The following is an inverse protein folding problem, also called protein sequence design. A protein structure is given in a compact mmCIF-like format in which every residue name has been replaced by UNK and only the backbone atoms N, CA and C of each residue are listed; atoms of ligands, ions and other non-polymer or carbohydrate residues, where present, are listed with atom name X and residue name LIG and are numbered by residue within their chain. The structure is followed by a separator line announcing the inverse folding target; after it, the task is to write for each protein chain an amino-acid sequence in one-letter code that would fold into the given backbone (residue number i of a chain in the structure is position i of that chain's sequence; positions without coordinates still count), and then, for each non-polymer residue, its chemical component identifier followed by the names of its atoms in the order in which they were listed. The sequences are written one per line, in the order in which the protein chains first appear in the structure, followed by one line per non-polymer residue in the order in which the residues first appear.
data_IF_371081197046
#
_entry.id   IF_371081197046
#
_cell.length_a   1.000
_cell.length_b   1.000
_cell.length_c   1.000
_cell.angle_alpha   90.00
_cell.angle_beta   90.00
_cell.angle_gamma   90.00
#
_symmetry.space_group_name_H-M   'P 1'
#
loop_
_entity.id
_entity.type
_entity.pdbx_description
1 polymer ?
#
# COMPACT_ATOMS: atom_id res chain seq x y z
N UNK A 1 -82.20 50.51 18.64
CA UNK A 1 -81.23 50.33 19.57
C UNK A 1 -80.32 49.09 18.99
N UNK A 2 -79.48 49.32 18.80
CA UNK A 2 -78.93 48.58 18.00
C UNK A 2 -76.90 48.15 18.51
N UNK A 3 -77.18 47.22 19.06
CA UNK A 3 -76.06 46.96 20.41
C UNK A 3 -74.78 46.14 19.29
N UNK A 4 -74.10 46.56 19.01
CA UNK A 4 -72.86 46.18 18.26
C UNK A 4 -71.38 45.75 18.64
N UNK A 5 -71.47 44.63 18.98
CA UNK A 5 -70.21 43.94 19.75
C UNK A 5 -68.76 43.74 18.71
N UNK A 6 -68.14 44.44 18.88
CA UNK A 6 -66.63 44.49 18.64
C UNK A 6 -65.91 43.01 19.14
N UNK A 7 -65.25 42.50 18.33
CA UNK A 7 -64.52 41.61 19.05
C UNK A 7 -63.17 41.71 18.63
N UNK A 8 -62.28 41.87 19.59
CA UNK A 8 -60.56 41.99 19.24
C UNK A 8 -60.62 40.47 18.74
N UNK A 9 -59.70 40.06 17.95
CA UNK A 9 -58.70 38.94 17.87
C UNK A 9 -57.47 39.60 18.13
N UNK A 10 -56.67 38.99 19.15
CA UNK A 10 -55.26 38.67 19.39
C UNK A 10 -54.97 37.85 18.77
N UNK A 11 -53.63 37.86 17.87
CA UNK A 11 -52.82 37.23 16.86
C UNK A 11 -51.95 36.94 17.65
N UNK A 12 -51.60 35.73 18.53
CA UNK A 12 -50.29 35.41 19.04
C UNK A 12 -49.52 34.86 17.80
N UNK A 13 -48.42 35.41 17.14
CA UNK A 13 -47.44 34.27 16.32
C UNK A 13 -46.36 33.99 17.30
N UNK A 14 -46.33 32.90 17.27
CA UNK A 14 -45.34 32.09 17.79
C UNK A 14 -44.05 31.75 16.89
N UNK A 15 -43.15 32.27 17.36
CA UNK A 15 -41.58 32.43 16.42
C UNK A 15 -41.06 31.49 16.19
N UNK A 16 -40.81 30.54 16.22
CA UNK A 16 -40.65 28.85 16.10
C UNK A 16 -38.28 29.26 15.89
N UNK A 17 -38.10 28.94 17.07
CA UNK A 17 -36.75 29.36 16.56
C UNK A 17 -35.90 27.88 16.16
N UNK A 18 -36.07 27.45 14.97
CA UNK A 18 -34.76 26.58 14.21
C UNK A 18 -33.51 26.45 14.40
N UNK A 19 -33.51 25.86 15.80
CA UNK A 19 -32.19 26.10 16.34
C UNK A 19 -31.40 25.05 15.00
N UNK A 20 -30.36 25.59 13.95
CA UNK A 20 -29.88 24.72 13.14
C UNK A 20 -28.94 24.21 13.83
N UNK A 21 -28.34 22.89 13.88
CA UNK A 21 -27.64 22.19 15.26
C UNK A 21 -26.28 21.75 13.96
N UNK A 22 -25.63 22.44 13.34
CA UNK A 22 -24.35 22.31 12.60
C UNK A 22 -23.71 20.93 13.14
N UNK A 23 -23.83 20.06 12.28
CA UNK A 23 -23.16 18.95 12.89
C UNK A 23 -21.62 19.42 13.07
N UNK A 24 -21.57 18.77 14.45
CA UNK A 24 -20.34 19.17 15.19
C UNK A 24 -19.43 18.23 14.23
N UNK A 25 -18.16 19.18 13.75
CA UNK A 25 -17.25 19.01 13.02
C UNK A 25 -15.97 18.36 14.24
N UNK A 26 -15.78 16.78 14.17
CA UNK A 26 -15.05 16.44 15.19
C UNK A 26 -13.59 17.17 15.12
N UNK A 27 -13.57 18.46 16.60
CA UNK A 27 -12.83 18.97 16.70
C UNK A 27 -11.28 18.26 16.35
N UNK A 28 -10.37 18.94 15.55
CA UNK A 28 -9.03 18.58 15.85
C UNK A 28 -8.04 18.35 16.74
N UNK A 29 -7.09 17.13 17.30
CA UNK A 29 -6.66 17.28 18.93
C UNK A 29 -5.99 18.09 18.82
N UNK A 30 -5.66 18.83 19.79
CA UNK A 30 -4.04 20.15 20.00
C UNK A 30 -3.14 19.31 19.14
N UNK A 31 -2.59 18.40 19.12
CA UNK A 31 -1.69 17.85 19.08
C UNK A 31 -1.16 18.04 17.63
N UNK A 32 -2.72 17.39 16.87
CA UNK A 32 -2.70 17.60 15.62
C UNK A 32 -2.79 19.00 14.55
N UNK A 33 -3.13 19.91 15.57
CA UNK A 33 -3.71 21.04 14.84
C UNK A 33 -2.08 21.57 15.13
N UNK A 34 -1.42 21.44 16.27
CA UNK A 34 0.21 22.13 16.26
C UNK A 34 0.42 21.44 15.13
N UNK A 35 1.20 19.90 15.20
CA UNK A 35 1.88 19.61 14.07
C UNK A 35 1.49 20.05 12.44
N UNK A 36 0.11 20.33 12.25
CA UNK A 36 -0.50 21.13 10.95
C UNK A 36 -0.18 22.56 11.07
N UNK A 37 -0.49 23.21 11.89
CA UNK A 37 0.57 24.55 11.88
C UNK A 37 2.01 24.93 11.69
N UNK A 38 2.68 23.61 11.85
CA UNK A 38 4.18 23.30 11.67
C UNK A 38 4.23 23.30 10.13
N UNK A 39 3.34 22.38 9.66
CA UNK A 39 3.46 21.74 8.38
C UNK A 39 3.27 22.77 7.28
N UNK A 40 2.30 23.73 7.83
CA UNK A 40 1.61 25.16 6.90
C UNK A 40 2.92 25.70 6.61
N UNK A 41 4.34 26.44 7.51
CA UNK A 41 5.25 27.03 7.22
C UNK A 41 5.94 26.55 6.08
N UNK A 42 5.62 24.89 6.01
CA UNK A 42 6.81 23.78 5.43
C UNK A 42 6.29 23.75 3.71
N UNK A 43 5.05 24.37 3.60
CA UNK A 43 3.94 24.04 2.48
C UNK A 43 4.39 23.02 1.49
N UNK A 44 4.65 22.43 1.33
CA UNK A 44 4.59 20.87 0.63
C UNK A 44 5.92 19.99 1.13
N UNK A 45 5.66 18.78 0.93
CA UNK A 45 6.70 17.54 1.17
C UNK A 45 6.48 16.64 -0.20
N UNK A 46 7.84 16.04 -0.09
CA UNK A 46 7.76 14.53 -1.14
C UNK A 46 7.91 13.08 -0.53
N UNK A 47 6.68 12.43 -1.40
CA UNK A 47 7.25 11.10 -0.80
C UNK A 47 7.80 10.15 -1.76
N UNK A 48 9.04 9.52 -1.24
CA UNK A 48 9.47 8.35 -2.36
C UNK A 48 8.21 6.81 -2.27
N UNK A 49 7.87 6.74 -2.83
CA UNK A 49 7.01 5.41 -2.50
C UNK A 49 7.26 4.41 -3.28
N UNK A 50 7.21 2.99 -3.03
CA UNK A 50 7.21 1.82 -4.19
C UNK A 50 5.82 0.70 -3.88
N UNK A 51 5.41 1.23 -2.95
CA UNK A 51 3.85 0.34 -2.56
C UNK A 51 2.94 0.25 -3.60
N UNK A 52 2.30 1.74 -3.28
CA UNK A 52 1.37 1.96 -3.97
C UNK A 52 1.39 2.33 -5.63
N UNK A 53 0.49 1.93 -6.66
CA UNK A 53 0.41 2.47 -7.89
C UNK A 53 -0.07 3.73 -7.80
N UNK A 54 0.06 4.43 -8.73
CA UNK A 54 0.03 5.97 -9.06
C UNK A 54 -1.15 6.16 -9.22
N UNK A 55 -2.29 5.95 -9.00
CA UNK A 55 -3.55 6.27 -8.95
C UNK A 55 -3.86 6.17 -7.12
N UNK A 56 -3.51 5.15 -6.55
CA UNK A 56 -3.84 5.03 -5.53
C UNK A 56 -3.19 5.93 -4.28
N UNK A 57 -1.39 6.28 -4.63
CA UNK A 57 -0.39 7.27 -3.93
C UNK A 57 -1.20 8.48 -4.18
N UNK A 58 -1.59 8.86 -5.45
CA UNK A 58 -2.14 10.53 -6.04
C UNK A 58 -3.91 10.93 -4.96
N UNK A 59 -4.23 9.67 -5.35
CA UNK A 59 -5.89 9.73 -4.19
C UNK A 59 -5.96 9.66 -2.83
N UNK A 60 -4.29 9.47 -2.21
CA UNK A 60 -4.01 9.66 -0.75
C UNK A 60 -3.29 11.14 -0.25
N UNK A 61 -2.60 11.20 -1.54
CA UNK A 61 -2.23 12.82 -1.94
C UNK A 61 -3.22 13.46 -1.91
N UNK A 62 -4.12 13.69 -2.93
CA UNK A 62 -5.23 14.52 -2.74
C UNK A 62 -6.37 14.56 -1.22
N UNK A 63 -6.02 13.07 -0.60
CA UNK A 63 -7.09 13.07 0.54
C UNK A 63 -6.36 14.19 1.63
N UNK A 64 -5.25 13.71 1.76
CA UNK A 64 -3.84 14.53 2.90
C UNK A 64 -3.97 15.88 2.17
N UNK A 65 -4.06 16.76 1.08
CA UNK A 65 -4.32 18.15 0.56
C UNK A 65 -5.46 18.46 1.23
N UNK A 66 -6.78 17.52 0.78
CA UNK A 66 -8.30 17.92 1.27
C UNK A 66 -8.53 18.31 2.93
N UNK A 67 -7.65 17.02 3.71
CA UNK A 67 -7.71 17.27 5.02
C UNK A 67 -6.74 18.37 5.88
N UNK A 68 -5.75 18.59 5.17
CA UNK A 68 -4.57 19.84 5.72
C UNK A 68 -3.83 20.63 4.09
N UNK A 69 -5.69 21.93 4.54
CA UNK A 69 -5.12 22.87 2.99
C UNK A 69 -3.84 23.46 3.29
N UNK A 70 -3.08 24.07 2.25
CA UNK A 70 -1.67 24.37 2.50
C UNK A 70 -0.57 24.10 2.54
N UNK A 71 -0.50 22.29 2.84
CA UNK A 71 0.28 21.72 2.35
C UNK A 71 0.08 20.69 1.81
N UNK A 72 1.23 20.49 0.66
CA UNK A 72 1.04 20.26 -0.93
C UNK A 72 1.96 18.74 -0.65
N UNK A 73 1.26 17.67 -0.74
CA UNK A 73 1.81 16.43 -0.86
C UNK A 73 2.19 16.10 -2.87
N UNK A 74 3.71 15.68 -2.66
CA UNK A 74 3.96 15.51 -4.05
C UNK A 74 4.56 14.03 -3.68
N UNK A 75 4.66 13.90 -4.96
CA UNK A 75 4.81 11.90 -4.61
C UNK A 75 6.16 11.63 -6.07
N UNK A 76 7.05 10.46 -5.96
CA UNK A 76 7.82 9.90 -7.03
C UNK A 76 7.68 8.34 -6.87
N UNK A 77 6.78 8.26 -7.83
CA UNK A 77 6.40 6.50 -7.89
C UNK A 77 7.19 5.57 -8.38
N UNK A 78 8.04 4.68 -7.77
CA UNK A 78 8.71 4.09 -8.79
C UNK A 78 9.06 2.39 -8.02
N UNK A 79 10.09 1.58 -8.03
CA UNK A 79 10.07 0.21 -7.72
C UNK A 79 10.64 0.21 -6.55
N UNK A 80 10.76 -0.48 -5.92
CA UNK A 80 11.63 -0.23 -4.26
C UNK A 80 13.19 -0.12 -4.34
N UNK A 81 13.74 -0.69 -5.20
CA UNK A 81 15.38 -0.50 -5.34
C UNK A 81 15.41 0.52 -6.65
N UNK A 82 14.63 1.18 -7.50
CA UNK A 82 15.15 2.52 -7.84
C UNK A 82 14.56 3.67 -6.91
N UNK A 83 13.46 3.48 -6.61
CA UNK A 83 13.75 4.39 -5.41
C UNK A 83 14.52 4.92 -3.92
N UNK A 84 15.39 3.28 -3.81
CA UNK A 84 16.35 3.38 -2.60
C UNK A 84 17.72 4.00 -3.02
N UNK A 85 17.77 3.55 -4.74
CA UNK A 85 18.56 4.18 -4.98
C UNK A 85 18.94 5.35 -5.33
N UNK A 86 18.15 6.25 -5.71
CA UNK A 86 17.80 7.47 -5.75
C UNK A 86 17.80 7.98 -4.91
N UNK A 87 16.99 7.19 -3.46
CA UNK A 87 17.07 7.95 -2.33
C UNK A 87 18.94 8.06 -1.82
N UNK A 88 19.28 7.32 -1.70
CA UNK A 88 20.96 7.28 -1.79
C UNK A 88 21.69 8.16 -2.56
N UNK A 89 21.72 8.40 -3.78
CA UNK A 89 21.91 9.15 -4.66
C UNK A 89 21.89 10.74 -4.06
N UNK A 90 20.44 10.88 -3.65
CA UNK A 90 19.97 12.57 -3.42
C UNK A 90 20.99 12.32 -1.61
N UNK A 91 21.13 11.63 -0.74
CA UNK A 91 22.65 11.81 0.42
C UNK A 91 23.46 12.01 0.05
N UNK A 92 23.75 11.09 -1.24
CA UNK A 92 25.49 11.17 -1.25
C UNK A 92 25.43 12.74 -2.19
N UNK A 93 24.86 13.01 -2.70
CA UNK A 93 24.58 14.76 -3.58
C UNK A 93 24.09 15.87 -2.32
N UNK A 94 24.19 15.56 -0.86
CA UNK A 94 23.82 16.18 -0.26
C UNK A 94 22.34 17.05 -0.71
N UNK A 95 21.41 16.32 -1.69
CA UNK A 95 20.10 16.94 -1.46
C UNK A 95 18.93 16.44 -0.45
N UNK A 96 18.45 17.13 0.04
CA UNK A 96 17.48 16.70 0.81
C UNK A 96 15.93 16.94 -0.09
N UNK A 97 15.52 15.71 -0.81
CA UNK A 97 14.40 15.81 -1.62
C UNK A 97 12.92 15.22 -0.73
N UNK A 98 13.35 14.02 -0.71
CA UNK A 98 12.31 13.05 -0.15
C UNK A 98 12.16 13.31 1.39
N UNK A 99 11.07 14.07 2.01
CA UNK A 99 10.55 14.16 3.26
C UNK A 99 10.14 12.78 3.89
N UNK A 100 9.51 11.74 3.11
CA UNK A 100 9.62 10.66 3.16
C UNK A 100 9.87 9.36 2.52
N UNK A 101 9.55 8.77 2.77
CA UNK A 101 10.71 7.07 1.98
C UNK A 101 10.09 5.94 2.56
N UNK A 102 9.20 5.11 1.85
CA UNK A 102 8.38 4.29 1.83
C UNK A 102 8.56 3.31 0.66
N UNK A 103 9.13 1.87 1.59
CA UNK A 103 9.29 1.15 0.40
C UNK A 103 9.35 -0.51 0.70
N UNK A 104 8.82 -0.77 -0.25
CA UNK A 104 8.42 -2.91 0.02
C UNK A 104 9.48 -3.69 -0.55
N UNK A 105 10.43 -3.38 -0.14
CA UNK A 105 11.87 -3.79 0.57
C UNK A 105 12.19 -3.84 1.72
N UNK A 106 12.13 -4.89 3.03
CA UNK A 106 11.88 -3.90 4.50
C UNK A 106 13.66 -4.36 4.34
N UNK A 107 14.41 -5.19 3.45
CA UNK A 107 15.69 -5.04 3.97
C UNK A 107 16.87 -3.41 4.05
N UNK A 108 16.05 -2.39 3.24
CA UNK A 108 16.41 -1.01 3.20
C UNK A 108 16.37 -0.15 4.57
N UNK A 109 15.85 -0.97 5.60
CA UNK A 109 15.60 0.09 6.54
C UNK A 109 16.65 -0.40 7.82
N UNK A 110 17.16 -1.28 8.12
CA UNK A 110 18.28 -1.69 8.72
C UNK A 110 19.63 -1.11 8.32
N UNK A 111 19.80 -1.30 6.97
CA UNK A 111 21.02 -0.21 6.71
C UNK A 111 20.65 1.15 6.66
N UNK A 112 19.27 1.94 6.89
CA UNK A 112 18.93 3.16 7.10
C UNK A 112 19.18 3.61 8.18
N UNK A 113 19.00 3.10 8.89
CA UNK A 113 18.98 2.74 10.44
C UNK A 113 20.64 2.87 11.32
N UNK A 114 20.99 1.39 10.64
CA UNK A 114 22.52 1.86 10.89
C UNK A 114 23.78 2.78 10.72
N UNK A 115 22.94 3.19 9.78
CA UNK A 115 23.49 4.64 9.55
C UNK A 115 23.22 5.83 9.83
N UNK A 116 21.94 5.76 10.83
CA UNK A 116 21.76 7.18 11.67
C UNK A 116 20.55 7.99 10.72
N UNK A 117 19.93 7.32 9.11
CA UNK A 117 19.72 7.92 8.31
C UNK A 117 17.99 8.62 8.75
N UNK A 118 17.45 7.71 9.41
CA UNK A 118 15.87 8.10 9.48
C UNK A 118 15.67 9.07 11.06
N UNK A 119 14.83 9.15 11.06
CA UNK A 119 14.30 10.47 12.30
C UNK A 119 13.51 9.38 13.29
N UNK A 120 13.55 9.89 14.10
CA UNK A 120 12.91 8.65 15.61
C UNK A 120 11.63 9.63 15.77
N UNK A 121 10.63 9.21 15.48
CA UNK A 121 9.09 9.88 15.30
C UNK A 121 8.08 8.96 16.05
N UNK A 122 7.62 9.19 17.86
CA UNK A 122 6.26 8.37 18.05
C UNK A 122 4.90 8.91 17.34
N UNK A 123 4.19 8.44 16.36
CA UNK A 123 3.28 8.59 15.98
C UNK A 123 1.80 8.27 17.13
N UNK A 124 1.19 9.53 17.30
CA UNK A 124 0.31 9.36 18.11
C UNK A 124 -0.88 8.19 17.50
N UNK A 125 -1.45 8.14 16.10
CA UNK A 125 -2.23 7.72 15.38
C UNK A 125 -1.96 5.93 15.53
N UNK A 126 -0.48 5.45 16.31
CA UNK A 126 -0.18 3.98 15.92
C UNK A 126 -0.83 3.28 16.92
N UNK A 127 -1.61 3.72 17.81
CA UNK A 127 -3.13 2.82 18.50
C UNK A 127 -3.86 2.38 17.77
N UNK A 128 -4.17 2.98 16.54
CA UNK A 128 -5.28 2.84 15.44
C UNK A 128 -5.00 1.67 14.75
N UNK A 129 -3.92 0.98 14.77
CA UNK A 129 -2.81 -0.09 14.03
C UNK A 129 -3.37 -1.47 14.07
N UNK A 130 -3.48 -2.06 13.23
CA UNK A 130 -3.82 -3.49 13.58
C UNK A 130 -3.25 -3.83 13.95
N UNK A 131 -4.12 -4.82 15.45
CA UNK A 131 -2.47 -5.30 16.37
C UNK A 131 -1.67 -6.06 15.98
N UNK A 132 -1.86 -6.62 14.80
CA UNK A 132 -0.88 -7.89 14.32
C UNK A 132 0.18 -7.66 13.39
N UNK A 133 -0.38 -5.81 12.95
CA UNK A 133 0.64 -5.69 11.71
C UNK A 133 1.59 -4.59 12.63
N UNK A 134 1.72 -4.51 14.09
CA UNK A 134 2.34 -3.75 14.48
C UNK A 134 3.95 -4.52 15.24
N UNK A 135 4.01 -5.93 14.85
CA UNK A 135 4.98 -6.68 15.36
C UNK A 135 6.26 -6.29 14.32
N UNK A 136 5.71 -5.45 13.18
CA UNK A 136 6.91 -4.79 12.05
C UNK A 136 7.11 -4.06 12.15
N UNK A 137 6.79 -2.85 12.84
CA UNK A 137 7.25 -1.50 13.44
C UNK A 137 8.42 -1.93 13.84
N UNK A 138 9.59 -0.67 14.00
CA UNK A 138 10.79 -0.29 14.44
C UNK A 138 10.76 -0.30 16.08
N UNK A 139 11.18 -0.42 16.56
CA UNK A 139 11.01 -0.35 17.89
C UNK A 139 11.73 0.84 18.19
N UNK A 140 12.61 1.72 17.72
CA UNK A 140 13.19 2.45 18.10
C UNK A 140 12.39 3.92 16.95
N UNK A 141 11.03 3.58 17.05
CA UNK A 141 10.23 4.59 15.84
C UNK A 141 11.01 5.38 15.08
N UNK A 142 11.69 4.37 14.32
CA UNK A 142 12.16 5.48 12.72
C UNK A 142 11.28 4.60 11.77
N UNK A 143 10.63 3.99 11.94
CA UNK A 143 10.01 3.14 10.49
C UNK A 143 8.78 2.35 11.22
N UNK A 144 7.80 2.84 10.00
CA UNK A 144 6.07 1.96 10.77
C UNK A 144 5.37 1.38 9.32
N UNK A 145 4.94 0.27 9.58
CA UNK A 145 4.00 -0.25 8.73
C UNK A 145 2.66 1.07 8.53
N UNK A 146 2.47 1.27 7.23
CA UNK A 146 1.84 2.11 6.69
C UNK A 146 0.78 1.65 5.66
N UNK A 147 1.21 0.63 4.82
CA UNK A 147 0.56 -0.04 3.81
C UNK A 147 1.12 -1.92 4.20
N UNK A 148 -0.36 -2.48 3.50
CA UNK A 148 -0.45 -3.58 3.69
C UNK A 148 -0.87 -4.18 2.17
N UNK A 149 -0.85 -5.57 1.79
CA UNK A 149 -1.38 -5.96 0.38
C UNK A 149 -0.64 -7.48 0.43
N UNK A 150 -1.64 -8.08 -0.60
CA UNK A 150 -0.85 -9.76 -0.82
C UNK A 150 -0.61 -9.73 -1.92
N UNK A 151 0.23 -11.03 -2.27
CA UNK A 151 0.65 -11.36 -3.70
C UNK A 151 -0.17 -12.63 -3.45
N UNK A 152 -0.80 -13.04 -5.04
CA UNK A 152 -1.63 -14.02 -4.44
C UNK A 152 -1.53 -14.48 -6.29
N UNK A 153 -2.43 -15.70 -6.65
CA UNK A 153 -2.43 -16.17 -8.28
C UNK A 153 -3.11 -15.27 -9.34
N UNK A 154 -2.75 -14.59 -9.64
CA UNK A 154 -3.81 -13.50 -10.56
C UNK A 154 -4.18 -14.25 -12.37
N UNK A 155 -5.04 -13.96 -12.93
CA UNK A 155 -5.34 -15.20 -14.33
C UNK A 155 -6.54 -14.12 -15.08
N UNK A 156 -6.48 -13.75 -16.06
CA UNK A 156 -7.26 -13.33 -17.11
C UNK A 156 -8.83 -14.11 -17.30
N UNK A 157 -9.42 -13.87 -16.64
CA UNK A 157 -10.64 -15.04 -17.10
C UNK A 157 -11.48 -15.21 -17.96
N UNK A 158 -10.64 -14.22 -19.10
CA UNK A 158 -11.52 -14.39 -20.44
C UNK A 158 -10.74 -15.15 -21.28
N UNK A 159 -9.35 -16.10 -20.93
CA UNK A 159 -8.88 -16.92 -21.08
C UNK A 159 -8.64 -18.39 -20.58
N UNK A 160 -8.93 -18.25 -19.14
CA UNK A 160 -8.81 -19.56 -18.08
C UNK A 160 -10.19 -19.00 -17.70
N UNK A 161 -10.54 -20.23 -16.99
CA UNK A 161 -11.98 -20.38 -16.56
C UNK A 161 -11.54 -20.33 -14.42
N UNK A 162 -12.24 -19.72 -13.58
CA UNK A 162 -11.78 -20.17 -11.93
C UNK A 162 -11.21 -21.35 -11.72
N UNK A 163 -11.78 -21.98 -12.40
CA UNK A 163 -11.60 -23.82 -11.99
C UNK A 163 -10.30 -24.05 -12.63
N UNK A 164 -9.98 -23.62 -13.55
CA UNK A 164 -8.83 -24.43 -14.70
C UNK A 164 -7.50 -23.37 -14.05
N UNK A 165 -7.94 -21.92 -13.66
CA UNK A 165 -6.47 -21.71 -12.92
C UNK A 165 -5.51 -22.34 -11.72
N UNK A 166 -4.40 -21.88 -11.34
CA UNK A 166 -4.12 -22.35 -10.05
C UNK A 166 -4.49 -22.25 -8.99
N UNK A 167 -4.43 -23.44 -8.36
CA UNK A 167 -4.75 -23.13 -6.96
C UNK A 167 -3.96 -22.86 -5.80
N UNK A 168 -2.60 -23.17 -6.33
CA UNK A 168 -1.60 -23.04 -5.70
C UNK A 168 -0.20 -22.67 -5.97
N UNK A 169 0.93 -22.33 -5.21
CA UNK A 169 2.06 -21.72 -5.97
C UNK A 169 2.50 -22.97 -7.23
N UNK A 170 3.04 -24.33 -6.58
CA UNK A 170 2.95 -24.96 -7.53
C UNK A 170 2.41 -25.55 -9.52
N UNK A 171 1.29 -25.42 -8.58
CA UNK A 171 0.31 -24.96 -10.14
C UNK A 171 0.99 -24.29 -11.32
N UNK A 172 1.57 -22.88 -10.85
CA UNK A 172 2.20 -22.11 -11.52
C UNK A 172 3.61 -22.92 -12.54
N UNK A 173 3.99 -23.96 -12.27
CA UNK A 173 4.62 -25.04 -12.29
C UNK A 173 4.06 -26.08 -13.49
N UNK A 174 2.67 -26.32 -13.95
CA UNK A 174 1.86 -27.16 -14.55
C UNK A 174 2.49 -26.97 -16.12
N UNK A 175 3.06 -27.74 -16.95
CA UNK A 175 3.61 -27.58 -18.50
C UNK A 175 2.76 -26.78 -19.57
N UNK A 176 1.26 -27.05 -19.23
CA UNK A 176 -0.11 -26.34 -19.83
C UNK A 176 -0.08 -24.83 -19.68
N UNK A 177 0.74 -24.27 -18.72
CA UNK A 177 1.48 -22.62 -18.65
C UNK A 177 2.28 -22.48 -19.30
N UNK A 178 2.89 -23.32 -20.13
CA UNK A 178 4.35 -22.73 -21.08
C UNK A 178 3.79 -21.76 -22.09
N UNK A 179 4.74 -20.68 -21.86
CA UNK A 179 4.86 -18.87 -22.38
C UNK A 179 3.38 -18.29 -22.02
N UNK A 180 3.03 -18.63 -20.92
CA UNK A 180 1.72 -18.01 -20.22
C UNK A 180 1.82 -17.55 -18.80
N UNK A 181 2.66 -17.82 -18.37
CA UNK A 181 2.94 -16.67 -16.88
C UNK A 181 3.82 -15.67 -17.35
N UNK A 182 3.44 -14.99 -16.19
CA UNK A 182 4.04 -13.72 -15.90
C UNK A 182 4.58 -13.81 -13.95
N UNK A 183 5.38 -12.92 -13.87
CA UNK A 183 6.13 -12.50 -12.68
C UNK A 183 6.79 -11.03 -12.57
N UNK A 184 7.20 -10.57 -11.86
CA UNK A 184 8.51 -9.84 -11.70
C UNK A 184 9.93 -9.88 -11.48
N UNK A 185 10.70 -9.10 -10.97
CA UNK A 185 11.62 -9.27 -10.85
C UNK A 185 12.18 -8.83 -9.96
N UNK A 186 13.04 -9.62 -9.11
CA UNK A 186 13.43 -9.58 -7.74
C UNK A 186 14.46 -8.34 -7.35
N UNK A 187 15.08 -8.23 -8.22
CA UNK A 187 15.76 -7.35 -8.67
C UNK A 187 15.58 -5.70 -8.80
N UNK A 188 14.36 -5.84 -8.82
CA UNK A 188 13.55 -4.54 -8.96
C UNK A 188 12.52 -3.86 -7.56
N UNK A 189 11.82 -5.07 -7.47
CA UNK A 189 10.71 -4.65 -6.93
C UNK A 189 10.92 -5.74 -5.47
N UNK A 190 10.67 -5.01 -4.50
CA UNK A 190 10.98 -5.92 -3.10
C UNK A 190 9.30 -6.80 -2.88
N UNK A 191 8.21 -6.75 -3.71
CA UNK A 191 7.25 -7.28 -3.51
C UNK A 191 7.65 -9.23 -3.97
N UNK A 192 8.86 -8.88 -5.28
CA UNK A 192 8.69 -9.97 -5.87
C UNK A 192 10.02 -10.73 -5.25
N UNK A 193 10.75 -9.90 -4.58
CA UNK A 193 12.05 -10.14 -3.88
C UNK A 193 11.66 -10.80 -2.85
N UNK A 194 10.59 -10.44 -1.81
CA UNK A 194 10.06 -11.24 -0.73
C UNK A 194 9.06 -12.94 -1.26
N UNK A 195 8.64 -12.52 -2.53
CA UNK A 195 7.91 -13.71 -3.15
C UNK A 195 9.06 -14.75 -3.20
N UNK A 196 10.26 -14.28 -3.90
CA UNK A 196 11.24 -15.30 -4.56
C UNK A 196 11.81 -15.59 -3.30
N UNK A 197 11.92 -14.87 -2.41
CA UNK A 197 12.30 -15.88 -1.09
C UNK A 197 11.21 -16.76 -0.38
N UNK A 198 10.04 -16.14 0.09
CA UNK A 198 9.17 -17.45 0.10
C UNK A 198 9.11 -18.52 -0.67
N UNK A 199 8.93 -18.83 -1.91
CA UNK A 199 8.78 -19.98 -2.74
C UNK A 199 10.04 -20.61 -2.36
N UNK A 200 11.42 -20.26 -2.58
CA UNK A 200 12.75 -20.65 -2.34
C UNK A 200 12.68 -21.49 -1.13
N UNK A 201 11.66 -20.43 0.32
CA UNK A 201 11.55 -21.69 1.63
C UNK A 201 11.15 -22.68 1.59
N UNK A 202 9.77 -22.24 1.09
CA UNK A 202 8.72 -23.82 0.87
C UNK A 202 8.99 -24.65 0.09
N UNK A 203 9.80 -24.56 -1.08
CA UNK A 203 9.65 -25.57 -2.35
C UNK A 203 11.19 -25.50 -2.86
N UNK A 204 11.95 -24.59 -1.81
CA UNK A 204 13.27 -25.04 -2.34
C UNK A 204 13.80 -24.12 -3.93
N UNK A 205 15.09 -24.15 -4.22
CA UNK A 205 15.40 -23.44 -5.32
C UNK A 205 14.56 -23.90 -7.23
N UNK A 206 14.76 -25.36 -6.79
CA UNK A 206 14.15 -25.92 -8.28
C UNK A 206 12.77 -25.74 -8.55
N UNK A 207 11.97 -24.84 -7.65
CA UNK A 207 11.03 -24.32 -7.86
C UNK A 207 10.97 -23.76 -9.19
N UNK A 208 12.04 -22.45 -9.16
CA UNK A 208 12.69 -21.36 -10.28
C UNK A 208 13.18 -22.10 -11.18
N UNK A 209 13.53 -23.16 -10.92
CA UNK A 209 14.21 -24.52 -12.25
C UNK A 209 13.14 -24.64 -13.09
N UNK A 210 12.15 -24.74 -12.35
CA UNK A 210 11.07 -25.54 -12.80
C UNK A 210 10.20 -24.47 -13.91
N UNK A 211 9.90 -23.57 -12.77
CA UNK A 211 8.77 -21.70 -13.66
C UNK A 211 9.79 -21.98 -14.79
N UNK A 212 11.37 -21.85 -14.78
CA UNK A 212 11.98 -21.30 -16.24
C UNK A 212 11.73 -22.03 -17.15
N UNK A 213 11.67 -23.37 -17.20
CA UNK A 213 10.74 -24.49 -18.28
C UNK A 213 9.42 -23.98 -19.04
N UNK A 214 8.64 -23.30 -17.83
CA UNK A 214 7.44 -22.74 -18.45
C UNK A 214 7.86 -21.36 -19.02
N UNK A 215 8.72 -20.43 -19.35
CA UNK A 215 9.24 -19.51 -20.24
C UNK A 215 8.47 -18.17 -19.92
N UNK A 216 8.15 -18.10 -18.33
CA UNK A 216 7.69 -17.09 -17.80
C UNK A 216 7.82 -15.81 -18.84
N UNK A 217 6.86 -14.52 -18.80
CA UNK A 217 7.16 -13.22 -18.87
C UNK A 217 7.51 -12.21 -17.84
N UNK A 218 8.92 -11.83 -17.70
CA UNK A 218 9.30 -11.48 -16.42
C UNK A 218 8.93 -9.74 -17.13
N UNK A 219 8.30 -9.30 -15.79
CA UNK A 219 8.23 -7.53 -15.47
C UNK A 219 9.31 -7.14 -14.67
N UNK A 220 9.74 -5.77 -14.79
CA UNK A 220 10.62 -4.96 -13.62
C UNK A 220 9.75 -5.24 -12.38
N UNK A 221 8.48 -4.74 -12.37
CA UNK A 221 7.33 -4.68 -11.40
C UNK A 221 6.66 -5.91 -11.24
N UNK A 222 5.89 -6.02 -10.29
CA UNK A 222 5.10 -6.79 -9.68
C UNK A 222 3.55 -6.43 -10.57
N UNK A 223 3.53 -5.42 -10.80
CA UNK A 223 2.34 -4.60 -11.31
C UNK A 223 2.08 -4.73 -12.35
N UNK A 224 3.48 -4.94 -13.38
CA UNK A 224 3.29 -5.15 -15.15
C UNK A 224 2.97 -6.99 -15.14
N UNK A 225 3.02 -7.97 -14.25
CA UNK A 225 2.32 -8.63 -14.30
C UNK A 225 0.77 -8.37 -14.85
N UNK A 226 -0.01 -7.58 -14.11
CA UNK A 226 -1.50 -7.36 -14.30
C UNK A 226 -1.79 -6.57 -16.13
N UNK A 227 -0.42 -5.40 -16.65
CA UNK A 227 -0.73 -5.01 -17.67
C UNK A 227 -0.72 -6.57 -18.80
N UNK A 228 0.57 -7.37 -18.49
CA UNK A 228 0.72 -8.76 -19.21
C UNK A 228 -0.76 -9.35 -19.69
N UNK A 229 -1.24 -9.63 -18.12
CA UNK A 229 -2.71 -9.86 -18.73
C UNK A 229 -3.71 -9.19 -18.97
N UNK A 230 -3.56 -8.13 -18.89
CA UNK A 230 -4.22 -7.44 -19.65
C UNK A 230 -4.59 -7.21 -21.15
N UNK A 231 -2.84 -7.23 -21.64
CA UNK A 231 -3.12 -7.55 -22.68
C UNK A 231 -2.44 -9.09 -23.64
N UNK A 232 -3.26 -10.32 -22.63
CA UNK A 232 -3.18 -11.36 -22.87
C UNK A 232 -1.94 -11.91 -23.67
N UNK A 233 -0.65 -11.01 -22.85
CA UNK A 233 0.43 -11.79 -22.97
C UNK A 233 0.47 -12.99 -22.30
N UNK A 234 0.07 -13.00 -20.61
CA UNK A 234 0.38 -14.18 -20.25
C UNK A 234 -0.97 -14.16 -19.82
N UNK A 235 -1.81 -15.51 -19.02
CA UNK A 235 -2.57 -16.20 -18.82
C UNK A 235 -3.30 -16.31 -16.96
N UNK A 236 -2.00 -16.27 -16.18
CA UNK A 236 -1.88 -16.73 -15.30
C UNK A 236 -0.45 -16.20 -14.63
N UNK A 237 -0.65 -15.70 -13.23
CA UNK A 237 0.62 -15.05 -12.62
C UNK A 237 0.63 -14.77 -11.07
N UNK A 238 2.19 -15.22 -10.51
CA UNK A 238 2.39 -14.34 -9.28
C UNK A 238 2.31 -12.73 -9.25
N UNK A 239 1.10 -12.44 -9.13
CA UNK A 239 0.24 -10.89 -9.32
C UNK A 239 0.13 -10.00 -7.53
N UNK A 240 0.00 -8.95 -8.17
CA UNK A 240 -0.85 -8.14 -6.54
C UNK A 240 -2.39 -8.31 -6.51
N UNK A 241 -2.82 -8.54 -5.38
CA UNK A 241 -4.54 -8.92 -5.21
C UNK A 241 -5.03 -7.58 -5.81
N UNK A 242 -4.59 -6.59 -5.21
CA UNK A 242 -4.93 -5.09 -5.28
C UNK A 242 -5.21 -4.37 -6.51
N UNK A 243 -4.25 -4.16 -7.22
CA UNK A 243 -4.08 -3.68 -8.46
C UNK A 243 -4.88 -4.52 -9.68
N UNK A 244 -4.60 -6.38 -9.07
CA UNK A 244 -5.80 -6.95 -10.18
C UNK A 244 -7.26 -6.72 -9.55
N UNK A 245 -7.67 -6.08 -8.52
CA UNK A 245 -9.09 -6.59 -8.65
C UNK A 245 -9.46 -4.54 -8.73
N UNK A 246 -8.61 -3.58 -8.59
CA UNK A 246 -8.60 -2.59 -8.92
C UNK A 246 -8.98 -2.28 -10.72
N UNK A 247 -7.71 -3.39 -11.49
CA UNK A 247 -8.14 -3.56 -12.84
C UNK A 247 -9.33 -4.01 -13.65
N UNK A 248 -10.30 -5.34 -12.35
CA UNK A 248 -11.22 -5.88 -12.33
C UNK A 248 -12.33 -4.68 -12.29
N UNK A 249 -12.06 -3.80 -11.56
CA UNK A 249 -12.77 -3.12 -11.67
C UNK A 249 -13.26 -2.09 -12.56
N UNK A 250 -12.42 -1.65 -13.27
CA UNK A 250 -12.24 -0.92 -14.28
C UNK A 250 -13.11 -1.86 -15.51
N UNK A 251 -13.12 -2.82 -15.52
CA UNK A 251 -13.87 -3.98 -16.26
C UNK A 251 -13.17 -4.77 -17.15
N UNK A 252 -11.67 -4.74 -17.13
CA UNK A 252 -10.69 -5.63 -17.16
C UNK A 252 -11.31 -7.18 -16.93
N UNK A 253 -11.31 -8.07 -17.76
CA UNK A 253 -11.35 -9.75 -17.62
C UNK A 253 -10.36 -10.52 -16.24
N UNK A 254 -10.21 -10.04 -15.28
CA UNK A 254 -8.89 -10.29 -14.05
C UNK A 254 -9.38 -11.06 -12.97
N UNK A 255 -9.02 -12.14 -12.55
CA UNK A 255 -9.40 -12.47 -11.56
C UNK A 255 -8.22 -13.30 -10.28
N UNK A 256 -8.30 -13.09 -9.16
CA UNK A 256 -7.91 -13.60 -7.91
C UNK A 256 -7.95 -14.61 -7.68
N UNK A 257 -6.56 -15.91 -7.24
CA UNK A 257 -7.03 -17.08 -6.72
C UNK A 257 -5.79 -17.12 -5.71
N UNK A 258 -6.61 -17.03 -4.04
CA UNK A 258 -5.62 -16.47 -3.12
C UNK A 258 -5.40 -18.23 -2.62
N UNK A 259 -3.79 -18.76 -3.10
CA UNK A 259 -3.18 -19.91 -3.12
C UNK A 259 -3.40 -20.60 -1.77
N UNK A 260 -3.95 -22.10 -1.97
CA UNK A 260 -3.90 -22.98 -0.58
C UNK A 260 -3.00 -23.00 0.31
N UNK A 261 -2.58 -22.94 -0.58
CA UNK A 261 -0.81 -23.33 0.47
C UNK A 261 -0.29 -21.85 1.13
N UNK A 262 -0.69 -20.96 1.17
CA UNK A 262 -0.88 -19.44 1.53
C UNK A 262 -0.17 -18.55 0.50
N UNK A 263 -1.42 -17.18 1.00
CA UNK A 263 -1.03 -16.15 0.06
C UNK A 263 -0.05 -14.98 0.52
N UNK A 264 0.63 -14.83 0.12
CA UNK A 264 2.13 -14.15 0.62
C UNK A 264 1.47 -12.81 1.25
N UNK A 265 1.47 -12.18 2.57
CA UNK A 265 1.09 -11.26 3.38
C UNK A 265 2.51 -9.88 2.92
N UNK A 266 2.25 -8.83 2.68
CA UNK A 266 3.41 -7.85 2.22
C UNK A 266 2.95 -7.12 3.24
N UNK A 267 3.87 -6.40 3.58
CA UNK A 267 3.93 -5.05 4.63
C UNK A 267 5.07 -3.71 4.26
N UNK A 268 4.46 -2.85 4.13
CA UNK A 268 4.90 -1.79 3.25
C UNK A 268 5.34 -0.89 4.26
N UNK A 269 7.43 -0.55 5.05
CA UNK A 269 7.31 0.14 5.80
C UNK A 269 7.55 1.70 4.87
N UNK A 270 7.46 2.77 6.44
CA UNK A 270 7.70 4.21 5.86
C UNK A 270 8.68 4.67 6.91
N UNK A 271 9.56 5.47 6.36
CA UNK A 271 9.98 6.53 7.50
C UNK A 271 10.19 7.71 7.14
N UNK A 272 10.65 8.41 7.78
CA UNK A 272 11.27 9.74 7.86
C UNK A 272 12.84 10.04 7.54
N UNK A 273 13.38 10.36 6.70
CA UNK A 273 14.35 10.76 6.48
C UNK A 273 15.28 11.99 7.75
N UNK A 274 16.42 11.76 8.27
CA UNK A 274 16.70 12.61 9.10
C UNK A 274 17.26 14.10 8.68
N UNK A 275 17.53 14.00 7.47
CA UNK A 275 17.46 15.28 6.75
C UNK A 275 16.33 15.94 5.73
N UNK A 276 15.26 15.47 6.31
CA UNK A 276 13.62 15.57 5.64
C UNK A 276 13.80 16.97 5.12
N UNK A 277 13.17 17.51 4.22
CA UNK A 277 13.17 19.13 3.99
C UNK A 277 11.84 19.69 4.47
N UNK A 278 10.87 19.09 4.85
CA UNK A 278 9.78 19.12 5.88
C UNK A 278 9.40 17.90 6.38
N UNK A 279 9.92 18.09 7.92
CA UNK A 279 10.08 17.03 8.72
C UNK A 279 8.78 16.76 9.37
N UNK A 280 8.20 18.26 9.37
CA UNK A 280 6.42 18.48 10.37
C UNK A 280 5.47 17.77 8.78
N UNK A 281 5.19 18.43 7.88
CA UNK A 281 4.91 17.84 7.14
C UNK A 281 4.30 16.17 6.94
N UNK A 282 5.87 16.13 6.91
CA UNK A 282 6.37 14.25 6.61
C UNK A 282 5.73 13.12 8.02
N UNK A 283 5.81 14.18 9.16
CA UNK A 283 5.33 13.69 10.24
C UNK A 283 3.68 13.58 10.28
N UNK A 284 3.17 14.35 9.87
CA UNK A 284 1.57 14.67 9.89
C UNK A 284 1.35 13.77 8.79
N UNK A 285 1.82 13.82 7.64
CA UNK A 285 1.84 12.32 6.46
C UNK A 285 1.79 10.84 7.34
N UNK A 286 2.60 10.88 8.20
CA UNK A 286 2.56 9.27 8.86
C UNK A 286 1.39 9.10 9.68
N UNK A 287 0.45 10.57 10.39
CA UNK A 287 -0.60 10.27 11.37
C UNK A 287 -1.56 10.13 10.39
N UNK A 288 -1.16 10.73 8.85
CA UNK A 288 -2.98 10.78 8.60
C UNK A 288 -2.86 8.91 7.55
N UNK A 289 -1.06 8.90 7.35
CA UNK A 289 -1.27 6.85 6.91
C UNK A 289 -2.06 6.21 7.76
N UNK A 290 -1.83 6.67 9.20
CA UNK A 290 -2.65 5.83 10.45
C UNK A 290 -4.00 6.10 10.73
N UNK A 291 -4.69 7.21 9.77
CA UNK A 291 -5.99 7.81 10.03
C UNK A 291 -7.01 6.69 9.39
N UNK A 292 -8.28 7.03 10.01
CA UNK A 292 -9.50 6.21 9.01
C UNK A 292 -9.56 6.81 7.43
N UNK A 293 -9.42 8.02 7.21
CA UNK A 293 -9.40 8.65 6.27
C UNK A 293 -8.40 8.18 5.01
N UNK A 294 -7.44 8.00 5.55
CA UNK A 294 -6.29 7.24 4.76
C UNK A 294 -6.63 6.02 4.46
N UNK A 295 -6.93 4.73 5.59
CA UNK A 295 -7.31 3.37 5.27
C UNK A 295 -8.63 3.18 4.67
N UNK A 296 -9.72 4.46 4.21
CA UNK A 296 -10.74 4.48 3.45
C UNK A 296 -9.92 4.26 1.67
N UNK A 297 -8.92 5.17 1.93
CA UNK A 297 -8.89 5.33 0.79
C UNK A 297 -7.66 3.89 -0.40
N UNK A 298 -7.06 3.82 0.82
CA UNK A 298 -6.14 2.31 0.63
C UNK A 298 -7.08 1.15 -0.13
N UNK A 299 -8.39 1.47 1.17
CA UNK A 299 -9.50 -0.25 0.91
C UNK A 299 -10.22 0.26 -0.54
N UNK A 300 -10.71 1.41 -0.74
CA UNK A 300 -11.41 2.01 -2.09
C UNK A 300 -10.67 1.52 -3.26
N UNK A 301 -9.59 1.36 -3.46
CA UNK A 301 -7.96 0.94 -4.18
C UNK A 301 -7.39 -0.84 -3.92
N UNK A 302 -8.42 -1.39 -3.21
CA UNK A 302 -8.54 -2.89 -2.67
C UNK A 302 -7.59 -2.89 -1.56
N UNK A 303 -6.02 -1.68 -1.57
CA UNK A 303 -5.41 -2.90 -0.34
C UNK A 303 -5.56 -2.63 0.95
N UNK A 304 -5.21 -3.77 1.69
CA UNK A 304 -5.59 -3.82 2.79
C UNK A 304 -5.50 -2.69 4.10
N UNK A 305 -6.60 -2.54 5.13
CA UNK A 305 -6.47 -1.61 5.76
C UNK A 305 -5.13 -1.69 6.98
N UNK A 306 -4.20 -0.71 7.08
CA UNK A 306 -3.81 -0.72 8.13
C UNK A 306 -4.46 -0.74 9.74
N UNK A 307 -5.58 0.20 9.40
CA UNK A 307 -6.02 0.68 10.58
C UNK A 307 -7.84 -0.50 10.73
N UNK A 308 -7.55 -0.33 12.61
CA UNK A 308 -8.53 -1.31 12.74
C UNK A 308 -10.10 -0.76 12.45
N UNK A 309 -11.20 -1.59 12.50
CA UNK A 309 -12.78 -1.04 12.17
C UNK A 309 -13.24 -0.42 10.54
N UNK A 310 -12.09 -0.77 9.77
CA UNK A 310 -12.06 -0.26 8.36
C UNK A 310 -12.54 -1.61 7.03
N UNK A 311 -13.60 -1.83 7.01
CA UNK A 311 -13.97 -2.33 6.09
C UNK A 311 -13.01 -2.98 4.79
N UNK A 312 -12.74 -4.32 4.15
CA UNK A 312 -12.42 -4.70 3.53
C UNK A 312 -13.16 -4.31 1.57
N UNK A 313 -12.78 -4.04 1.10
CA UNK A 313 -13.18 -3.42 -0.17
C UNK A 313 -14.54 -4.52 -0.65
N UNK A 314 -15.87 -3.76 -1.53
CA UNK A 314 -16.86 -5.19 -2.44
C UNK A 314 -16.10 -5.96 -2.89
N UNK A 315 -16.43 -7.05 -2.62
CA UNK A 315 -15.33 -8.35 -3.48
C UNK A 315 -14.15 -8.49 -3.07
N UNK A 316 -13.58 -7.86 -2.55
CA UNK A 316 -12.77 -8.47 -1.96
C UNK A 316 -12.56 -9.53 -0.89
N UNK A 317 -11.21 -10.46 -0.58
CA UNK A 317 -11.71 -11.41 0.42
C UNK A 317 -11.23 -10.82 2.02
N UNK A 318 -12.13 -10.99 2.66
CA UNK A 318 -11.55 -10.23 4.21
C UNK A 318 -10.32 -11.44 4.68
N UNK A 319 -9.26 -10.84 5.32
CA UNK A 319 -7.96 -11.19 5.36
C UNK A 319 -8.38 -12.18 6.39
N UNK A 320 -9.42 -12.08 7.65
CA UNK A 320 -9.54 -13.18 8.53
C UNK A 320 -9.96 -14.36 7.41
N UNK A 321 -10.25 -14.36 6.48
CA UNK A 321 -10.65 -15.32 5.45
C UNK A 321 -9.61 -16.53 4.67
N UNK A 322 -8.33 -15.57 4.67
CA UNK A 322 -7.38 -15.96 3.70
C UNK A 322 -6.25 -16.47 4.84
N UNK A 323 -5.94 -17.94 4.23
CA UNK A 323 -4.67 -18.54 4.74
C UNK A 323 -3.43 -17.27 4.24
N UNK A 324 -2.84 -16.27 5.06
CA UNK A 324 -1.63 -15.61 4.81
C UNK A 324 -0.63 -16.30 5.55
N UNK A 325 0.66 -16.04 4.60
CA UNK A 325 2.13 -16.81 5.16
C UNK A 325 3.49 -15.35 4.84
N UNK A 326 3.70 -15.22 5.59
CA UNK A 326 4.74 -14.63 5.40
C UNK A 326 6.43 -14.78 5.59
N UNK A 327 7.35 -14.52 5.44
CA UNK A 327 9.01 -15.40 5.94
C UNK A 327 9.29 -14.24 6.90
N UNK A 328 10.29 -14.27 7.97
CA UNK A 328 10.14 -13.07 8.64
C UNK A 328 11.10 -12.11 8.07
N UNK A 329 10.93 -10.81 8.73
CA UNK A 329 12.30 -9.79 8.62
C UNK A 329 13.62 -10.18 8.15
N UNK A 330 14.04 -11.36 9.06
CA UNK A 330 15.27 -11.49 9.09
C UNK A 330 15.70 -12.72 7.86
N UNK A 331 14.42 -13.44 7.46
CA UNK A 331 14.62 -14.60 6.32
C UNK A 331 14.23 -13.27 4.97
N UNK A 332 13.87 -12.27 5.01
CA UNK A 332 13.81 -11.58 3.89
C UNK A 332 14.82 -10.40 3.50
N UNK A 333 15.86 -10.12 4.93
CA UNK A 333 16.76 -9.38 4.20
C UNK A 333 17.91 -9.80 4.48
N UNK A 334 18.01 -10.76 4.84
CA UNK A 334 19.07 -11.60 4.22
C UNK A 334 18.97 -12.52 2.93
N UNK A 335 18.08 -12.63 2.45
CA UNK A 335 17.41 -14.08 1.62
C UNK A 335 17.09 -12.92 0.25
N UNK A 336 17.13 -11.57 -0.01
CA UNK A 336 16.54 -10.90 -0.63
C UNK A 336 17.77 -11.17 -1.71
N UNK A 337 18.70 -10.49 -1.44
CA UNK A 337 20.45 -10.05 -2.08
C UNK A 337 20.90 -11.77 -2.72
N UNK A 338 20.51 -12.68 -2.25
CA UNK A 338 20.81 -14.10 -2.48
C UNK A 338 19.94 -14.21 -3.76
N UNK A 339 18.92 -14.24 -3.35
CA UNK A 339 17.79 -14.49 -4.76
C UNK A 339 17.66 -13.46 -5.58
N UNK A 340 18.06 -12.80 -6.05
CA UNK A 340 18.70 -11.87 -6.88
C UNK A 340 19.62 -12.21 -7.91
N UNK A 341 21.21 -12.72 -7.42
CA UNK A 341 21.54 -13.50 -8.31
C UNK A 341 21.39 -14.56 -8.48
N UNK A 342 20.60 -15.34 -7.54
CA UNK A 342 20.39 -16.82 -8.25
C UNK A 342 19.05 -16.58 -9.47
N UNK A 343 18.27 -16.18 -9.35
CA UNK A 343 17.17 -15.49 -10.10
C UNK A 343 17.79 -14.95 -11.56
N UNK A 344 19.21 -14.29 -11.69
CA UNK A 344 19.77 -13.67 -12.98
C UNK A 344 20.34 -14.90 -13.40
N UNK A 345 20.80 -15.36 -12.50
CA UNK A 345 21.94 -17.34 -12.99
C UNK A 345 20.59 -17.93 -13.67
N UNK A 346 19.18 -18.46 -13.31
CA UNK A 346 18.28 -19.50 -13.95
C UNK A 346 17.42 -18.50 -14.89
N UNK A 347 17.55 -17.44 -15.14
CA UNK A 347 16.34 -16.74 -16.00
C UNK A 347 17.46 -16.11 -16.83
N UNK A 348 18.64 -15.88 -17.04
CA UNK A 348 19.43 -15.18 -17.85
C UNK A 348 18.77 -13.77 -18.25
N UNK A 349 19.22 -13.06 -16.71
CA UNK A 349 18.47 -11.74 -17.36
C UNK A 349 18.94 -11.02 -15.99
#
# INVERSE_FOLDING_TARGET
MSHTTIRCFVALLGAVLTIAVAPARAQMPAWEQQLYEAAKKEKQFTVYTAHYDTETIADLCAAFDKKYPGVKCNFVRTTAQVAFQRFQQDLQAKLAVASVFSSTDVSHYPDLEKHGLLMSYQPHNLGNMVDSLKQYNDKNNQYWVTAAALVAITYNSSLVSEKDAPKNWPGLLDPKWKDKVSIGHPAFSGYVGTWTVLMRKLYGWQYFEKLEKNKPRIGRSINDTVTMLNAKESWVAAGPEATTLLSRDKGNPLGVIYPTDGTLLMVSLTGIPKNAPAPNAAKLFIEFLMDKAAAEVQVKNHSLSVVKGVKAAPGAKPLEEIKVIRPTEEEIAKGIPEVKEKFRDTFGI
#
